data_IF_595268712162
#
_entry.id   IF_595268712162
#
_cell.length_a   1.000
_cell.length_b   1.000
_cell.length_c   1.000
_cell.angle_alpha   90.00
_cell.angle_beta   90.00
_cell.angle_gamma   90.00
#
_symmetry.space_group_name_H-M   'P 1'
#
loop_
_entity.id
_entity.type
_entity.pdbx_description
1 polymer ?
#
# COMPACT_ATOMS: atom_id res chain seq x y z
N UNK A 1 9.46 -14.87 1.08
CA UNK A 1 10.73 -13.98 1.26
C UNK A 1 10.45 -12.62 2.10
N UNK A 2 11.13 -12.18 2.69
CA UNK A 2 10.94 -10.96 3.48
C UNK A 2 11.36 -9.60 2.74
N UNK A 3 10.73 -8.50 2.98
CA UNK A 3 10.57 -7.24 1.70
C UNK A 3 12.17 -7.02 1.82
N UNK A 4 13.26 -7.08 2.65
CA UNK A 4 14.77 -6.69 2.53
C UNK A 4 15.41 -7.77 1.41
N UNK A 5 14.69 -9.17 1.77
CA UNK A 5 15.69 -10.02 0.31
C UNK A 5 14.83 -9.62 -1.10
N UNK A 6 13.70 -9.37 -1.22
CA UNK A 6 13.30 -8.68 -2.54
C UNK A 6 14.24 -7.10 -3.25
N UNK A 7 14.11 -6.48 -2.06
CA UNK A 7 14.92 -5.22 -2.37
C UNK A 7 16.35 -5.21 -2.14
N UNK A 8 17.05 -6.83 -1.63
CA UNK A 8 18.77 -6.97 -1.63
C UNK A 8 19.03 -7.51 -3.52
N UNK A 9 17.58 -8.26 -3.97
CA UNK A 9 17.54 -8.87 -4.98
C UNK A 9 17.82 -7.84 -6.25
N UNK A 10 16.90 -6.58 -5.62
CA UNK A 10 16.47 -5.64 -7.51
C UNK A 10 18.28 -5.14 -7.71
N UNK A 11 17.85 -5.30 -9.20
CA UNK A 11 18.93 -4.31 -9.80
C UNK A 11 19.86 -5.44 -10.14
N UNK A 12 19.69 -6.52 -10.09
CA UNK A 12 20.35 -7.79 -9.98
C UNK A 12 21.49 -8.00 -9.38
N UNK A 13 20.89 -7.86 -7.87
CA UNK A 13 21.80 -7.86 -6.52
C UNK A 13 22.77 -6.53 -6.27
N UNK A 14 22.80 -5.71 -6.93
CA UNK A 14 23.04 -4.53 -6.88
C UNK A 14 22.83 -3.07 -6.30
N UNK A 15 20.82 -3.14 -5.63
CA UNK A 15 20.64 -1.91 -4.90
C UNK A 15 21.21 -0.94 -3.95
N UNK A 16 22.32 -1.95 -3.31
CA UNK A 16 22.70 -1.47 -2.23
C UNK A 16 24.21 -1.30 -2.44
N UNK A 17 25.09 -1.38 -3.63
CA UNK A 17 25.72 -0.88 -4.30
C UNK A 17 25.39 0.28 -5.00
N UNK A 18 24.65 0.58 -5.74
CA UNK A 18 23.99 1.72 -6.70
C UNK A 18 23.91 2.76 -5.33
N UNK A 19 23.20 2.69 -4.14
CA UNK A 19 23.12 3.50 -3.38
C UNK A 19 24.10 3.95 -2.98
N UNK A 20 24.92 2.98 -2.29
CA UNK A 20 26.12 3.25 -1.90
C UNK A 20 27.10 4.48 -2.36
N UNK A 21 27.39 3.87 -3.55
CA UNK A 21 27.78 4.88 -4.60
C UNK A 21 26.99 6.57 -4.79
N UNK A 22 26.00 6.74 -4.59
CA UNK A 22 25.17 7.91 -4.62
C UNK A 22 25.38 8.95 -3.52
N UNK A 23 25.48 8.14 -2.37
CA UNK A 23 25.55 8.84 -1.22
C UNK A 23 26.87 8.83 -0.41
N UNK A 24 27.76 8.38 -0.98
CA UNK A 24 28.86 8.01 -0.41
C UNK A 24 28.96 7.35 1.07
N UNK A 25 28.41 6.13 0.25
CA UNK A 25 28.40 4.92 1.89
C UNK A 25 29.08 3.79 1.22
N UNK A 26 29.16 2.56 2.52
CA UNK A 26 29.62 1.71 1.98
C UNK A 26 28.67 0.62 1.72
N UNK A 27 28.24 -0.34 0.92
CA UNK A 27 27.28 -1.51 0.72
C UNK A 27 26.16 -1.76 1.91
N UNK A 28 27.40 -1.87 2.95
CA UNK A 28 27.05 -2.26 4.12
C UNK A 28 25.94 -1.69 5.16
N UNK A 29 26.54 -0.15 4.87
CA UNK A 29 25.49 1.01 5.59
C UNK A 29 24.21 1.29 4.63
N UNK A 30 24.72 1.47 3.14
CA UNK A 30 23.42 1.55 2.50
C UNK A 30 22.37 0.23 2.99
N UNK A 31 22.41 -0.90 2.81
CA UNK A 31 21.73 -2.01 3.41
C UNK A 31 21.12 -2.14 4.98
N UNK A 32 22.39 -1.41 5.85
CA UNK A 32 21.75 -1.47 7.38
C UNK A 32 20.94 -0.64 7.27
N UNK A 33 20.91 0.80 6.95
CA UNK A 33 20.03 1.67 7.11
C UNK A 33 18.80 2.04 6.55
N UNK A 34 19.04 0.71 5.05
CA UNK A 34 17.56 0.42 4.16
C UNK A 34 16.66 -0.54 5.37
N UNK A 35 17.46 -1.74 5.76
CA UNK A 35 17.20 -2.33 7.09
C UNK A 35 16.19 -2.16 8.19
N UNK A 36 17.00 -0.87 8.58
CA UNK A 36 16.29 -0.38 9.61
C UNK A 36 14.81 0.61 9.74
N UNK A 37 14.76 0.71 8.50
CA UNK A 37 13.37 1.61 8.14
C UNK A 37 12.32 0.71 7.35
N UNK A 38 12.60 -0.37 7.71
CA UNK A 38 11.04 -1.61 6.81
C UNK A 38 10.74 -2.18 7.71
N UNK A 39 10.98 -2.12 9.16
CA UNK A 39 9.65 -2.64 10.26
C UNK A 39 8.99 -1.50 10.46
N UNK A 40 9.31 0.03 10.67
CA UNK A 40 8.26 1.06 10.45
C UNK A 40 7.74 1.15 9.60
N UNK A 41 8.07 1.54 8.27
CA UNK A 41 6.95 1.49 7.26
C UNK A 41 5.56 -0.27 7.23
N UNK A 42 6.13 -1.00 7.48
CA UNK A 42 5.46 -2.39 7.60
C UNK A 42 4.33 -2.18 8.45
N UNK A 43 4.80 -1.62 9.92
CA UNK A 43 3.77 -0.97 10.92
C UNK A 43 2.63 -0.65 10.76
N UNK A 44 2.91 0.75 9.92
CA UNK A 44 2.26 1.89 9.78
C UNK A 44 0.97 0.92 8.71
N UNK A 45 1.62 0.50 7.54
CA UNK A 45 0.74 -0.34 6.41
C UNK A 45 0.14 -1.44 7.17
N UNK A 46 0.16 -1.96 7.86
CA UNK A 46 -0.19 -3.19 8.60
C UNK A 46 -1.68 -1.82 9.51
N UNK A 47 -1.06 -1.13 10.14
CA UNK A 47 -2.26 -0.51 11.04
C UNK A 47 -3.15 0.09 10.08
N UNK A 48 -2.87 0.52 9.31
CA UNK A 48 -3.77 1.23 8.25
C UNK A 48 -4.80 0.44 7.50
N UNK A 49 -4.26 -1.13 7.19
CA UNK A 49 -5.06 -1.53 6.75
C UNK A 49 -5.93 -2.67 7.87
N UNK A 50 -6.08 -2.49 9.18
CA UNK A 50 -6.51 -2.69 10.11
C UNK A 50 -8.11 -2.20 9.97
N UNK A 51 -8.89 -1.38 9.18
CA UNK A 51 -10.23 -0.89 8.92
C UNK A 51 -10.47 -1.10 7.47
N UNK A 52 -11.51 -1.32 7.04
CA UNK A 52 -12.14 -1.27 5.49
C UNK A 52 -11.68 0.25 4.44
N UNK A 53 -11.64 1.48 5.58
CA UNK A 53 -11.20 2.09 4.94
C UNK A 53 -9.76 2.60 4.75
N UNK A 54 -9.23 2.23 5.52
CA UNK A 54 -7.78 2.34 5.50
C UNK A 54 -7.10 1.20 4.91
N UNK A 55 -7.56 0.02 4.58
CA UNK A 55 -7.00 -1.09 3.88
C UNK A 55 -7.38 -0.10 2.39
N UNK A 56 -8.76 0.11 1.78
CA UNK A 56 -8.99 0.95 0.61
C UNK A 56 -8.33 1.82 0.31
N UNK A 57 -7.86 2.57 1.16
CA UNK A 57 -6.94 3.37 1.11
C UNK A 57 -4.96 3.59 0.66
N UNK A 58 -5.02 2.18 1.38
CA UNK A 58 -3.48 1.41 0.94
C UNK A 58 -3.87 0.92 -0.55
N UNK A 59 -4.60 0.33 -0.47
CA UNK A 59 -4.76 -0.46 -2.06
C UNK A 59 -4.84 0.79 -3.17
N UNK A 60 -5.37 1.31 -2.83
CA UNK A 60 -5.29 2.50 -4.18
C UNK A 60 -4.09 3.53 -3.81
N UNK A 61 -3.38 3.83 -2.61
CA UNK A 61 -2.12 4.00 -3.19
C UNK A 61 -1.27 3.18 -3.98
N UNK A 62 -1.41 2.03 -3.05
CA UNK A 62 -0.80 0.83 -4.25
C UNK A 62 -0.57 0.95 -5.28
N UNK A 63 -1.69 1.19 -5.85
CA UNK A 63 -2.12 0.87 -6.97
C UNK A 63 -2.04 2.14 -7.71
N UNK A 64 -1.60 3.15 -7.49
CA UNK A 64 -1.32 4.57 -7.68
C UNK A 64 -0.09 4.64 -9.00
N UNK A 65 0.79 3.99 -8.59
CA UNK A 65 2.17 3.58 -9.22
C UNK A 65 3.15 2.09 -9.45
N UNK A 66 4.03 2.44 -9.92
CA UNK A 66 4.33 0.89 -10.41
C UNK A 66 5.78 1.36 -9.63
N UNK A 67 5.89 1.49 -8.14
CA UNK A 67 7.38 1.17 -7.26
C UNK A 67 8.26 0.09 -7.97
N UNK A 68 7.35 -0.81 -7.62
CA UNK A 68 7.52 -2.43 -8.12
C UNK A 68 8.50 -2.72 -9.64
N UNK A 69 8.19 -1.40 -10.18
CA UNK A 69 9.21 -0.84 -12.08
C UNK A 69 10.45 -0.29 -11.56
N UNK A 70 9.77 1.15 -10.86
CA UNK A 70 11.14 2.01 -10.25
C UNK A 70 12.29 1.92 -9.42
N UNK A 71 12.09 0.67 -8.80
CA UNK A 71 13.00 0.20 -7.75
C UNK A 71 14.33 -0.97 -8.74
N UNK A 72 13.69 -1.23 -9.72
CA UNK A 72 14.43 -1.85 -10.52
C UNK A 72 15.73 -1.07 -11.87
N UNK A 73 15.58 -0.10 -12.18
CA UNK A 73 16.09 0.99 -12.42
C UNK A 73 17.47 1.40 -11.79
N UNK A 74 18.62 0.88 -11.94
CA UNK A 74 20.02 1.51 -11.05
C UNK A 74 19.87 2.86 -10.95
N UNK A 75 19.40 4.14 -12.38
CA UNK A 75 19.59 5.01 -11.86
C UNK A 75 18.22 5.94 -11.16
N UNK A 76 17.87 4.61 -10.40
CA UNK A 76 16.76 5.63 -9.58
C UNK A 76 17.32 6.47 -8.17
N UNK A 77 18.52 6.25 -7.79
CA UNK A 77 18.80 6.87 -6.57
C UNK A 77 19.44 8.27 -7.18
N UNK A 78 19.41 9.71 -6.47
CA UNK A 78 19.43 11.02 -6.94
C UNK A 78 18.16 11.44 -8.00
N UNK A 79 18.05 10.63 -8.48
CA UNK A 79 16.47 11.07 -9.45
C UNK A 79 16.03 11.79 -8.75
N UNK A 80 15.66 13.31 -9.50
CA UNK A 80 14.63 14.20 -8.49
C UNK A 80 13.30 13.79 -8.68
N UNK A 81 12.56 13.36 -9.97
CA UNK A 81 10.93 12.83 -9.91
C UNK A 81 10.55 11.25 -8.76
N UNK A 82 11.88 10.84 -8.74
CA UNK A 82 12.17 9.73 -7.83
C UNK A 82 12.37 9.87 -6.00
N UNK A 83 12.55 11.29 -5.93
CA UNK A 83 13.03 11.56 -4.67
C UNK A 83 11.43 12.37 -4.41
N UNK A 84 10.80 13.13 -5.51
CA UNK A 84 9.49 13.81 -4.66
C UNK A 84 8.80 12.61 -4.81
N UNK A 85 8.60 11.51 -5.07
CA UNK A 85 8.01 10.22 -5.10
C UNK A 85 8.02 9.72 -3.76
N UNK A 86 9.33 9.56 -3.85
CA UNK A 86 9.66 9.31 -1.73
C UNK A 86 8.81 9.76 -0.96
N UNK A 87 8.58 11.01 -1.34
CA UNK A 87 8.61 12.16 -0.42
C UNK A 87 7.05 12.01 -0.02
N UNK A 88 6.25 11.98 -1.35
CA UNK A 88 4.96 11.56 -1.03
C UNK A 88 4.34 10.12 -0.59
N UNK A 89 5.30 9.58 -1.05
CA UNK A 89 5.46 7.77 0.17
C UNK A 89 5.39 8.01 1.65
N UNK A 90 5.98 9.07 1.81
CA UNK A 90 6.92 9.05 3.89
C UNK A 90 5.48 10.39 4.16
N UNK A 91 5.21 11.14 3.45
CA UNK A 91 4.11 11.71 3.43
C UNK A 91 2.72 10.34 4.16
N UNK A 92 2.22 10.32 2.92
CA UNK A 92 1.31 9.38 3.19
C UNK A 92 1.05 7.99 4.76
N UNK A 93 3.08 7.67 4.41
CA UNK A 93 2.97 6.42 5.34
C UNK A 93 3.05 7.19 7.27
N UNK A 94 3.58 8.39 7.09
CA UNK A 94 4.12 9.13 8.61
C UNK A 94 3.40 10.96 8.67
N UNK A 95 2.68 11.19 7.97
CA UNK A 95 2.19 12.39 7.85
C UNK A 95 3.16 13.76 7.91
N UNK A 96 2.80 14.74 7.74
CA UNK A 96 3.78 15.78 7.49
C UNK A 96 5.13 15.75 7.71
N UNK A 97 5.80 16.40 6.73
CA UNK A 97 7.29 16.27 7.01
C UNK A 97 8.12 16.70 8.29
N UNK A 98 7.66 17.62 8.96
CA UNK A 98 7.77 17.70 10.56
C UNK A 98 7.72 16.61 11.33
N UNK A 99 7.33 15.62 11.06
CA UNK A 99 7.53 14.38 12.11
C UNK A 99 8.76 13.09 11.47
N UNK A 100 9.25 13.42 9.83
CA UNK A 100 10.44 12.74 9.78
C UNK A 100 11.44 13.50 9.53
N UNK A 101 11.61 14.89 10.10
CA UNK A 101 12.77 15.43 10.41
C UNK A 101 13.51 15.10 11.46
N UNK A 102 12.30 15.06 12.69
CA UNK A 102 12.91 14.80 13.92
C UNK A 102 12.48 13.05 13.95
N UNK A 103 12.20 12.52 13.21
CA UNK A 103 13.04 10.67 12.86
C UNK A 103 14.13 10.96 12.60
N UNK A 104 14.42 11.59 11.02
CA UNK A 104 16.06 11.55 11.02
C UNK A 104 16.72 12.03 11.94
N UNK A 105 16.84 13.07 12.90
CA UNK A 105 17.92 13.23 13.66
C UNK A 105 18.08 12.63 15.14
N UNK A 106 17.03 11.74 15.27
CA UNK A 106 16.98 10.93 16.39
C UNK A 106 18.06 9.75 15.78
N UNK A 107 17.62 8.74 14.41
CA UNK A 107 17.89 7.85 13.74
C UNK A 107 19.24 7.92 13.21
N UNK A 108 19.73 9.31 12.70
CA UNK A 108 21.07 9.23 11.51
C UNK A 108 22.08 9.09 12.96
N UNK A 109 22.41 9.46 14.19
CA UNK A 109 23.10 9.52 15.62
C UNK A 109 22.88 7.64 15.92
N UNK A 110 22.39 6.87 15.62
CA UNK A 110 21.54 5.44 16.32
C UNK A 110 22.80 4.55 14.94
N UNK A 111 22.17 5.33 13.61
CA UNK A 111 23.03 4.96 11.98
C UNK A 111 23.99 4.79 11.93
N UNK A 112 24.96 5.91 12.82
CA UNK A 112 26.31 6.40 12.56
C UNK A 112 26.24 7.37 10.76
N UNK A 113 25.02 7.77 10.51
CA UNK A 113 25.28 8.18 9.20
C UNK A 113 24.88 9.52 9.32
N UNK A 114 25.46 10.62 8.64
CA UNK A 114 25.19 12.05 8.64
C UNK A 114 23.58 12.04 8.48
N UNK A 115 23.08 13.22 9.13
CA UNK A 115 21.48 13.52 9.09
C UNK A 115 21.08 14.04 7.75
N UNK A 116 22.03 14.74 6.82
CA UNK A 116 21.66 15.41 5.70
C UNK A 116 21.71 14.17 4.46
N UNK A 117 22.97 12.96 4.61
CA UNK A 117 22.67 11.77 3.86
C UNK A 117 21.68 11.43 3.77
N UNK A 118 21.50 10.92 5.41
CA UNK A 118 20.07 9.87 5.84
C UNK A 118 18.60 10.51 5.00
N UNK A 119 18.28 12.30 5.34
CA UNK A 119 17.67 12.86 4.64
C UNK A 119 17.16 12.44 3.49
N UNK A 120 18.53 12.45 2.40
CA UNK A 120 18.47 11.97 0.81
C UNK A 120 17.85 10.93 1.02
N UNK A 121 18.41 9.86 1.66
CA UNK A 121 18.14 8.51 1.06
C UNK A 121 16.87 8.24 1.46
N UNK A 122 16.07 8.60 2.46
CA UNK A 122 14.88 7.97 2.94
C UNK A 122 13.76 7.77 2.06
N UNK A 123 13.66 9.05 0.95
CA UNK A 123 12.56 8.95 0.03
C UNK A 123 12.43 7.52 -1.00
N UNK A 124 14.11 7.53 -1.25
CA UNK A 124 14.65 6.22 -2.31
C UNK A 124 14.12 4.87 -1.25
N UNK A 125 14.12 4.78 0.24
CA UNK A 125 14.38 3.93 0.91
C UNK A 125 12.57 3.83 1.00
N UNK A 126 11.83 4.72 0.57
CA UNK A 126 9.94 4.58 1.16
C UNK A 126 9.65 3.82 -0.34
N UNK A 127 10.70 4.56 -1.50
CA UNK A 127 10.08 3.66 -3.17
C UNK A 127 10.38 1.93 -3.07
N UNK A 128 11.49 1.74 -2.47
CA UNK A 128 12.44 0.11 -2.53
C UNK A 128 10.94 -0.25 -1.75
N UNK A 129 10.67 0.04 -0.68
CA UNK A 129 9.83 -0.61 0.44
C UNK A 129 8.74 -0.70 -0.33
N UNK A 130 8.07 0.07 -0.93
CA UNK A 130 6.73 0.27 -1.53
C UNK A 130 6.97 -0.67 -2.76
N UNK A 131 8.07 -0.73 -3.50
CA UNK A 131 8.54 -1.82 -4.40
C UNK A 131 8.45 -2.80 -4.48
N UNK A 132 9.22 -3.24 -3.03
CA UNK A 132 9.26 -4.72 -2.25
C UNK A 132 7.98 -5.17 -2.31
N UNK A 133 7.00 -4.04 -1.53
CA UNK A 133 5.44 -4.62 -1.04
C UNK A 133 4.96 -5.12 -2.34
N UNK A 134 5.10 -4.20 -3.23
CA UNK A 134 4.11 -4.69 -4.70
C UNK A 134 4.24 -5.66 -5.12
N UNK A 135 5.98 -6.06 -5.78
CA UNK A 135 6.38 -7.25 -5.73
C UNK A 135 5.88 -8.58 -5.41
N UNK A 136 5.77 -8.25 -4.04
CA UNK A 136 5.63 -9.21 -3.03
C UNK A 136 3.75 -10.17 -3.34
N UNK A 137 3.26 -8.51 -3.05
CA UNK A 137 1.56 -8.70 -3.19
C UNK A 137 0.48 -8.51 -4.43
N UNK A 138 1.27 -8.51 -5.61
CA UNK A 138 0.64 -8.01 -6.79
C UNK A 138 -0.13 -9.58 -7.48
N UNK A 139 0.82 -10.61 -7.17
CA UNK A 139 0.97 -11.78 -7.71
C UNK A 139 -0.46 -12.33 -7.08
N UNK A 140 -0.32 -12.97 -5.43
CA UNK A 140 -1.47 -13.07 -4.54
C UNK A 140 -2.89 -12.43 -4.57
N UNK A 141 -2.80 -11.12 -4.79
CA UNK A 141 -3.68 -10.34 -4.61
C UNK A 141 -4.57 -10.29 -6.15
N UNK A 142 -3.78 -10.46 -7.29
CA UNK A 142 -4.70 -10.76 -8.85
C UNK A 142 -5.34 -12.04 -8.36
N UNK A 143 -4.63 -13.36 -7.85
CA UNK A 143 -5.52 -14.37 -7.59
C UNK A 143 -6.79 -13.96 -6.61
N UNK A 144 -6.56 -13.40 -5.79
CA UNK A 144 -7.89 -12.85 -4.83
C UNK A 144 -8.67 -12.31 -6.02
N UNK A 145 -8.34 -11.51 -6.37
CA UNK A 145 -9.09 -10.57 -7.67
C UNK A 145 -10.03 -10.95 -8.79
N UNK A 146 -9.35 -12.64 -9.18
CA UNK A 146 -9.80 -13.54 -9.60
C UNK A 146 -11.20 -14.45 -9.28
N UNK A 147 -10.79 -14.58 -8.40
CA UNK A 147 -11.67 -15.68 -6.97
C UNK A 147 -13.25 -14.53 -6.96
N UNK A 148 -12.65 -13.42 -6.61
CA UNK A 148 -13.89 -12.41 -5.65
C UNK A 148 -14.59 -12.16 -7.01
N UNK A 149 -14.63 -11.67 -8.45
CA UNK A 149 -14.53 -10.98 -9.38
C UNK A 149 -15.59 -12.48 -10.34
N UNK A 150 -15.74 -13.48 -9.52
CA UNK A 150 -16.01 -15.07 -10.31
C UNK A 150 -15.23 -15.21 -11.69
N UNK A 151 -14.10 -14.96 -11.71
CA UNK A 151 -13.28 -15.05 -13.27
C UNK A 151 -13.84 -13.79 -14.41
N UNK A 152 -14.84 -13.15 -14.00
CA UNK A 152 -15.16 -11.44 -14.73
C UNK A 152 -14.29 -10.83 -14.28
N UNK A 153 -12.61 -11.17 -14.33
CA UNK A 153 -11.12 -10.17 -14.83
C UNK A 153 -11.13 -9.36 -15.98
N UNK A 154 -11.42 -7.89 -16.35
CA UNK A 154 -10.64 -7.44 -17.17
C UNK A 154 -9.03 -7.54 -17.37
N UNK A 155 -8.09 -8.42 -18.36
CA UNK A 155 -7.09 -8.08 -18.53
C UNK A 155 -5.83 -6.68 -18.06
N UNK A 156 -6.95 -5.37 -18.14
CA UNK A 156 -6.22 -4.14 -17.26
C UNK A 156 -6.65 -4.22 -15.81
N UNK A 157 -7.47 -4.81 -15.74
CA UNK A 157 -8.06 -5.00 -13.75
C UNK A 157 -6.48 -6.13 -13.16
N UNK A 158 -6.24 -6.99 -14.05
CA UNK A 158 -5.03 -8.12 -13.46
C UNK A 158 -3.30 -7.49 -13.76
N UNK A 159 -2.98 -5.98 -14.35
CA UNK A 159 -2.27 -5.42 -14.17
C UNK A 159 -2.25 -4.51 -13.28
N UNK A 160 -3.56 -4.28 -12.43
CA UNK A 160 -3.45 -2.94 -11.83
C UNK A 160 -4.26 -3.74 -10.60
N UNK A 161 -4.12 -4.92 -9.84
CA UNK A 161 -5.02 -5.91 -9.08
C UNK A 161 -5.70 -5.17 -7.50
N UNK A 162 -4.32 -3.87 -7.45
CA UNK A 162 -4.74 -3.30 -5.99
C UNK A 162 -5.80 -1.86 -6.30
N UNK A 163 -6.02 -1.46 -7.66
CA UNK A 163 -7.18 -0.42 -7.80
C UNK A 163 -8.61 -1.22 -8.00
N UNK A 164 -8.35 -2.49 -9.08
CA UNK A 164 -9.17 -2.93 -8.91
C UNK A 164 -9.84 -4.13 -7.71
N UNK A 165 -9.20 -3.96 -6.75
CA UNK A 165 -9.62 -5.06 -5.48
C UNK A 165 -10.36 -3.32 -4.79
N UNK A 166 -9.56 -2.48 -4.51
CA UNK A 166 -9.81 -1.18 -4.00
C UNK A 166 -11.73 -1.26 -4.25
N UNK A 167 -11.99 -0.73 -5.69
CA UNK A 167 -13.30 -0.51 -6.36
C UNK A 167 -13.94 -1.78 -5.81
N UNK A 168 -13.66 -3.16 -5.96
CA UNK A 168 -14.69 -4.20 -5.66
C UNK A 168 -15.43 -4.08 -4.36
N UNK A 169 -14.36 -4.12 -3.03
CA UNK A 169 -14.64 -3.90 -2.07
C UNK A 169 -15.19 -2.21 -1.75
N UNK A 170 -15.43 -1.01 -2.21
CA UNK A 170 -16.03 0.21 -1.91
C UNK A 170 -17.19 -0.12 -2.14
N UNK A 171 -17.40 -1.10 -3.57
CA UNK A 171 -18.83 -1.41 -4.10
C UNK A 171 -19.46 -2.17 -3.60
N UNK A 172 -18.88 -3.17 -2.72
CA UNK A 172 -19.38 -3.90 -1.70
C UNK A 172 -19.93 -3.69 -0.82
N UNK A 173 -19.45 -2.41 0.03
CA UNK A 173 -19.56 -1.54 0.82
C UNK A 173 -20.45 -0.68 0.71
N UNK A 174 -20.40 -0.04 -0.40
CA UNK A 174 -21.88 0.91 -0.84
C UNK A 174 -23.07 -0.03 -0.76
N UNK A 175 -23.16 -1.59 -1.75
CA UNK A 175 -24.40 -2.44 -1.76
C UNK A 175 -25.00 -2.89 -0.34
N UNK A 176 -23.74 -2.93 0.54
CA UNK A 176 -24.35 -3.29 1.85
C UNK A 176 -25.32 -2.35 2.88
N UNK A 177 -25.00 -1.04 2.98
CA UNK A 177 -26.18 0.00 2.91
C UNK A 177 -26.71 0.58 2.63
N UNK A 178 -27.60 0.05 1.53
CA UNK A 178 -28.15 0.37 0.47
C UNK A 178 -29.74 -0.87 0.58
N UNK A 179 -29.10 -2.07 1.52
CA UNK A 179 -30.39 -3.04 1.20
C UNK A 179 -31.42 -2.79 2.66
N UNK A 180 -31.43 -1.90 2.78
CA UNK A 180 -32.36 -1.90 4.17
C UNK A 180 -33.73 -1.15 3.39
N UNK A 181 -33.99 -1.05 2.13
CA UNK A 181 -35.09 -0.73 1.78
C UNK A 181 -35.76 -1.30 0.40
N UNK A 182 -37.40 -1.79 0.34
CA UNK A 182 -37.53 -2.68 -0.98
C UNK A 182 -37.44 -3.63 -1.34
N UNK A 183 -38.54 -4.93 -1.35
CA UNK A 183 -40.06 -4.73 -1.12
C UNK A 183 -40.09 -6.31 -1.20
N UNK A 184 -41.20 -6.76 -0.22
CA UNK A 184 -42.23 -7.98 -1.14
C UNK A 184 -44.15 -7.59 -0.19
N UNK A 185 -44.16 -7.02 -1.35
CA UNK A 185 -45.60 -6.89 -1.41
C UNK A 185 -46.34 -8.44 -1.68
N UNK A 186 -46.58 -8.93 -0.76
CA UNK A 186 -47.50 -10.17 -0.84
C UNK A 186 -48.03 -10.70 0.14
N UNK A 187 -48.93 -10.45 0.54
CA UNK A 187 -50.55 -10.58 -0.15
C UNK A 187 -51.85 -10.47 0.59
N UNK A 188 -52.71 -10.10 0.16
CA UNK A 188 -53.98 -9.91 0.92
C UNK A 188 -54.36 -11.33 1.23
N UNK A 189 -54.74 -11.69 2.14
CA UNK A 189 -55.29 -12.90 2.96
C UNK A 189 -56.06 -12.83 4.12
N UNK A 190 -56.27 -11.54 4.56
CA UNK A 190 -57.16 -12.45 6.24
C UNK A 190 -57.69 -11.31 6.06
N UNK A 191 -59.09 -11.00 5.02
CA UNK A 191 -60.43 -10.57 5.43
C UNK A 191 -61.21 -11.97 4.96
N UNK A 192 -61.52 -12.32 6.16
CA UNK A 192 -63.15 -12.87 6.92
C UNK A 192 -63.35 -12.77 7.98
N UNK A 193 -64.53 -12.03 8.68
CA UNK A 193 -65.80 -12.61 9.58
C UNK A 193 -65.61 -13.14 10.61
N UNK A 194 -65.75 -12.95 11.70
CA UNK A 194 -67.24 -13.39 12.50
C UNK A 194 -67.06 -12.05 13.96
N UNK A 195 -68.54 -11.45 14.03
CA UNK A 195 -70.11 -11.65 13.85
C UNK A 195 -70.27 -10.88 14.46
N UNK A 196 -71.70 -9.91 13.90
CA UNK A 196 -72.79 -9.18 14.65
C UNK A 196 -73.67 -9.84 15.17
N UNK A 197 -73.94 -9.42 16.86
CA UNK A 197 -74.85 -9.07 16.67
C UNK A 197 -75.16 -8.25 18.19
N UNK A 198 -75.63 -7.05 17.98
CA UNK A 198 -75.95 -6.32 19.27
C UNK A 198 -77.40 -7.53 19.94
N UNK A 199 -77.73 -7.26 21.12
CA UNK A 199 -78.75 -6.72 22.12
C UNK A 199 -78.46 -6.38 23.51
#
# INVERSE_FOLDING_TARGET
MKLFSIIADTQSGRAFENMGQTYGLSDEMAAQVTRYFLPPIKKVLSRRSETVDGMVSVLEFLGSRRCDRVMEDARMFGHPRVAEEGERILAYLFGDSGHTAKLIDKRARALQVEPRVLDQMLPFIAVLAIGAVEKRTRRPLGAVLQRMAKGATEPRDLLNPYAALAQHIKKRDAGGKNGGRRSFIFGGLFAKTESRSAA
#
